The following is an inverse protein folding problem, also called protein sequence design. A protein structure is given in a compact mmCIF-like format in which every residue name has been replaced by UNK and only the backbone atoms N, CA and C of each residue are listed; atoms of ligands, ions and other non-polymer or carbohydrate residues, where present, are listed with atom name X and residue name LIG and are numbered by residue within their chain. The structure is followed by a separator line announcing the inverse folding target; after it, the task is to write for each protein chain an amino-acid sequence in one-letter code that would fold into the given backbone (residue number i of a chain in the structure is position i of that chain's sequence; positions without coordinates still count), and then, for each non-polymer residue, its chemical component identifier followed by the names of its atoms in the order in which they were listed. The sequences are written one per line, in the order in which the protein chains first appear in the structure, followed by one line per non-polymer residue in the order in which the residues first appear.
data_IF_239017351731
#
_entry.id   IF_239017351731
#
_cell.length_a   1.000
_cell.length_b   1.000
_cell.length_c   1.000
_cell.angle_alpha   90.00
_cell.angle_beta   90.00
_cell.angle_gamma   90.00
#
_symmetry.space_group_name_H-M   'P 1'
#
loop_
_entity.id
_entity.type
_entity.pdbx_description
1 polymer ?
#
# COMPACT_ATOMS: atom_id res chain seq x y z
N UNK A 1 29.66 11.96 35.79
CA UNK A 1 28.21 12.35 35.19
C UNK A 1 27.89 11.66 34.19
N UNK A 2 27.11 10.69 34.17
CA UNK A 2 26.48 9.65 33.34
C UNK A 2 25.79 9.89 32.96
N UNK A 3 25.87 10.11 31.08
CA UNK A 3 24.34 10.54 30.45
C UNK A 3 23.86 9.26 30.13
N UNK A 4 22.44 9.74 30.98
CA UNK A 4 21.68 8.42 30.36
C UNK A 4 21.13 7.79 29.08
N UNK A 5 21.25 6.93 28.78
CA UNK A 5 20.77 6.57 27.26
C UNK A 5 19.24 6.82 26.84
N UNK A 6 19.35 8.02 25.68
CA UNK A 6 17.72 7.95 25.47
C UNK A 6 16.98 7.10 24.58
N UNK A 7 16.02 7.22 26.03
CA UNK A 7 14.70 5.62 25.76
C UNK A 7 13.92 6.55 24.62
N UNK A 8 14.34 5.82 23.38
CA UNK A 8 12.94 6.40 22.39
C UNK A 8 12.10 5.82 22.67
N UNK A 9 10.66 5.79 22.96
CA UNK A 9 9.38 5.39 23.63
C UNK A 9 8.70 4.11 22.92
N UNK A 10 9.16 2.86 23.98
CA UNK A 10 8.56 1.59 23.72
C UNK A 10 6.99 2.08 23.20
N UNK A 11 6.47 3.07 23.30
CA UNK A 11 5.07 3.51 22.91
C UNK A 11 4.67 3.26 21.45
N UNK A 12 5.66 3.39 20.68
CA UNK A 12 5.61 3.75 19.26
C UNK A 12 5.34 2.39 18.27
N UNK A 13 6.48 1.50 18.79
CA UNK A 13 6.23 -0.14 18.11
C UNK A 13 4.90 -0.81 18.41
N UNK A 14 4.67 0.02 19.75
CA UNK A 14 2.83 -0.94 19.56
C UNK A 14 2.00 -0.46 18.97
N UNK A 15 2.07 0.52 17.96
CA UNK A 15 0.40 0.73 17.59
C UNK A 15 0.47 -0.27 15.81
N UNK A 16 1.08 0.10 15.18
CA UNK A 16 1.26 -1.01 14.03
C UNK A 16 0.64 -2.49 14.31
N UNK A 17 1.76 -3.05 15.22
CA UNK A 17 0.97 -3.98 16.12
C UNK A 17 0.18 -4.41 16.61
N UNK A 18 -0.86 -3.75 17.59
CA UNK A 18 -1.90 -3.52 17.41
C UNK A 18 -2.77 -3.44 17.00
N UNK A 19 -2.76 -2.62 15.61
CA UNK A 19 -3.82 -2.67 14.73
C UNK A 19 -3.34 -4.13 13.79
N UNK A 20 -2.50 -4.71 13.78
CA UNK A 20 -2.64 -6.10 12.86
C UNK A 20 -3.30 -7.13 13.96
N UNK A 21 -2.85 -6.47 15.09
CA UNK A 21 -3.73 -8.23 15.93
C UNK A 21 -5.49 -7.80 16.08
N UNK A 22 -5.53 -6.50 15.96
CA UNK A 22 -6.79 -6.02 15.96
C UNK A 22 -7.57 -6.94 14.70
N UNK A 23 -6.84 -6.61 13.87
CA UNK A 23 -6.78 -7.15 12.19
C UNK A 23 -7.54 -8.94 12.00
N UNK A 24 -6.40 -9.25 12.98
CA UNK A 24 -6.26 -10.68 13.20
C UNK A 24 -8.13 -11.48 13.88
N UNK A 25 -8.22 -10.81 15.15
CA UNK A 25 -8.89 -11.17 16.21
C UNK A 25 -10.21 -10.22 15.90
N UNK A 26 -10.66 -10.02 15.24
CA UNK A 26 -12.05 -9.06 14.61
C UNK A 26 -12.19 -9.25 13.33
N UNK A 27 -13.69 -9.03 13.04
CA UNK A 27 -13.97 -8.75 12.12
C UNK A 27 -15.22 -7.76 11.59
N UNK A 28 -14.70 -6.68 12.82
CA UNK A 28 -16.07 -5.40 12.91
C UNK A 28 -14.94 -4.04 12.06
N UNK A 29 -16.44 -3.34 11.60
CA UNK A 29 -16.16 -2.43 10.87
C UNK A 29 -15.09 -1.39 11.36
N UNK A 30 -15.12 -1.22 12.98
CA UNK A 30 -13.84 -0.50 13.63
C UNK A 30 -12.91 0.01 13.47
N UNK A 31 -12.20 -1.31 13.25
CA UNK A 31 -11.23 -1.22 12.35
C UNK A 31 -10.45 -0.14 11.07
N UNK A 32 -11.87 -0.14 10.33
CA UNK A 32 -11.53 0.73 9.40
C UNK A 32 -11.27 2.20 9.60
N UNK A 33 -12.46 2.38 10.40
CA UNK A 33 -12.34 3.74 11.19
C UNK A 33 -11.33 4.13 11.90
N UNK A 34 -10.57 3.47 12.53
CA UNK A 34 -9.21 2.88 12.89
C UNK A 34 -7.97 3.70 12.08
N UNK A 35 -7.83 3.04 10.70
CA UNK A 35 -7.06 3.14 9.99
C UNK A 35 -7.20 4.46 9.47
N UNK A 36 -8.94 4.82 9.16
CA UNK A 36 -9.01 5.77 8.51
C UNK A 36 -8.38 7.42 9.48
N UNK A 37 -8.48 7.09 10.61
CA UNK A 37 -8.68 8.48 11.60
C UNK A 37 -6.95 8.03 11.93
N UNK A 38 -5.76 7.41 11.69
CA UNK A 38 -4.52 7.22 11.94
C UNK A 38 -4.18 8.02 10.11
N UNK A 39 -4.43 7.75 9.09
CA UNK A 39 -3.87 8.04 7.82
C UNK A 39 -4.21 9.54 8.28
N UNK A 40 -5.63 10.19 8.09
CA UNK A 40 -5.98 11.30 8.41
C UNK A 40 -5.15 12.23 9.65
N UNK A 41 -5.25 11.44 10.70
CA UNK A 41 -3.93 12.10 11.91
C UNK A 41 -2.48 12.64 10.76
N UNK A 42 -2.18 11.74 10.10
CA UNK A 42 -0.53 11.41 9.41
C UNK A 42 -1.08 12.03 8.18
N UNK A 43 -1.87 12.73 7.75
CA UNK A 43 -1.73 13.66 6.48
C UNK A 43 -1.91 13.16 5.14
N UNK A 44 -2.91 11.76 4.98
CA UNK A 44 -3.52 10.77 4.47
C UNK A 44 -4.55 11.15 4.36
N UNK A 45 -5.72 11.64 3.39
CA UNK A 45 -6.69 11.76 3.52
C UNK A 45 -7.34 10.61 2.02
N UNK A 46 -8.59 10.00 2.18
CA UNK A 46 -9.71 9.41 1.50
C UNK A 46 -9.04 10.72 0.50
N UNK A 47 -9.28 9.75 -0.97
CA UNK A 47 -8.97 10.19 -2.48
C UNK A 47 -9.74 9.89 -3.09
N UNK A 48 -10.41 11.13 -4.13
CA UNK A 48 -11.67 10.90 -5.33
C UNK A 48 -10.40 10.27 -6.07
N UNK A 49 -11.45 9.54 -7.22
CA UNK A 49 -10.90 8.90 -8.43
C UNK A 49 -10.52 9.46 -9.71
N UNK A 50 -10.48 11.18 -9.55
CA UNK A 50 -9.96 11.73 -10.64
C UNK A 50 -9.07 12.11 -9.77
N UNK A 51 -8.40 12.20 -8.69
CA UNK A 51 -7.08 12.35 -8.35
C UNK A 51 -6.35 10.48 -8.13
N UNK A 52 -6.85 9.91 -8.36
CA UNK A 52 -6.61 8.74 -8.14
C UNK A 52 -5.84 8.74 -9.83
N UNK A 53 -7.00 9.04 -10.96
CA UNK A 53 -6.39 9.00 -12.45
C UNK A 53 -5.06 9.91 -12.52
N UNK A 54 -4.95 10.90 -11.89
CA UNK A 54 -4.14 11.87 -12.28
C UNK A 54 -2.74 11.04 -11.59
N UNK A 55 -2.74 10.40 -10.35
CA UNK A 55 -1.44 9.40 -10.27
C UNK A 55 -1.37 8.46 -10.83
N UNK A 56 -2.00 8.07 -11.56
CA UNK A 56 -1.99 6.62 -12.29
C UNK A 56 -1.15 7.17 -13.58
N UNK A 57 -1.07 8.28 -13.98
CA UNK A 57 -0.73 8.72 -15.43
C UNK A 57 0.34 9.29 -14.85
N UNK A 58 1.43 9.37 -13.67
CA UNK A 58 2.37 9.82 -13.59
C UNK A 58 3.40 8.65 -13.35
N UNK A 59 3.96 9.09 -14.94
CA UNK A 59 5.36 7.50 -15.12
C UNK A 59 6.38 7.87 -14.11
N UNK A 60 6.88 8.37 -13.43
CA UNK A 60 7.45 8.63 -12.36
C UNK A 60 7.60 8.20 -11.35
N UNK A 61 6.42 7.71 -11.10
CA UNK A 61 5.82 7.17 -9.56
C UNK A 61 6.04 5.18 -9.73
N UNK A 62 6.40 4.63 -8.47
CA UNK A 62 6.58 3.76 -8.55
C UNK A 62 5.73 3.07 -7.62
N UNK A 63 5.31 1.72 -7.31
CA UNK A 63 3.91 1.07 -6.45
C UNK A 63 4.28 -0.32 -6.11
N UNK A 64 4.37 -0.61 -5.11
CA UNK A 64 4.77 -1.95 -4.92
C UNK A 64 3.28 -1.95 -3.40
N UNK A 65 3.30 -3.44 -3.55
CA UNK A 65 2.90 -4.53 -2.67
C UNK A 65 3.55 -4.56 -1.12
N UNK A 66 3.26 -4.00 -0.13
CA UNK A 66 4.14 -3.69 1.34
C UNK A 66 3.05 -4.63 2.21
N UNK A 67 4.03 -5.38 3.53
CA UNK A 67 3.23 -5.36 4.48
C UNK A 67 2.05 -4.19 4.90
N UNK A 68 1.08 -4.99 5.80
CA UNK A 68 0.55 -3.95 7.04
C UNK A 68 1.15 -3.14 7.51
N UNK A 69 2.06 -3.83 8.32
CA UNK A 69 2.66 -3.74 9.71
C UNK A 69 3.63 -2.15 9.12
N UNK A 70 4.62 -2.47 8.08
CA UNK A 70 5.70 -1.88 7.78
C UNK A 70 4.95 -0.61 6.80
N UNK A 71 3.66 -0.58 6.41
CA UNK A 71 3.02 0.78 5.59
C UNK A 71 2.26 1.63 6.88
N UNK A 72 2.27 1.19 7.70
CA UNK A 72 2.07 1.74 9.34
C UNK A 72 2.38 2.24 9.83
N UNK A 73 4.03 1.85 9.64
CA UNK A 73 4.99 2.60 10.65
C UNK A 73 5.51 3.10 9.98
N UNK A 74 5.46 3.04 8.33
CA UNK A 74 6.27 4.61 7.83
C UNK A 74 5.14 5.53 8.01
N UNK A 75 3.64 5.48 7.88
CA UNK A 75 2.45 6.74 7.99
C UNK A 75 2.73 7.03 9.57
N UNK A 76 2.64 6.13 10.29
CA UNK A 76 2.34 6.89 12.01
C UNK A 76 3.76 6.70 12.43
N UNK A 77 4.91 6.05 12.08
CA UNK A 77 5.94 6.57 13.02
C UNK A 77 7.10 6.94 12.06
N UNK A 78 6.67 7.66 11.10
CA UNK A 78 7.86 8.16 9.97
C UNK A 78 9.04 7.37 9.68
N UNK A 79 8.86 6.12 9.99
CA UNK A 79 10.15 4.79 9.60
C UNK A 79 10.07 4.93 8.11
N UNK A 80 11.11 4.76 8.11
CA UNK A 80 11.61 4.15 6.06
C UNK A 80 11.41 2.99 6.07
N UNK A 81 10.79 2.44 4.67
CA UNK A 81 10.76 0.57 4.50
C UNK A 81 11.90 0.91 3.54
N UNK A 82 12.92 -0.09 4.19
CA UNK A 82 14.43 -0.82 3.37
C UNK A 82 13.75 -1.26 2.27
N UNK A 83 14.47 -1.38 1.24
CA UNK A 83 14.25 -2.36 0.09
C UNK A 83 15.80 -2.93 -0.44
N UNK A 84 16.04 -4.42 0.40
CA UNK A 84 17.09 -5.18 0.36
C UNK A 84 16.27 -6.09 -1.20
N UNK A 85 17.40 -6.14 -2.20
CA UNK A 85 16.74 -7.22 -3.06
C UNK A 85 18.14 -8.09 -3.21
N UNK A 86 18.30 -9.11 -2.49
CA UNK A 86 19.60 -10.24 -2.83
C UNK A 86 19.53 -11.34 -3.74
N UNK A 87 18.22 -11.23 -4.86
CA UNK A 87 18.00 -12.33 -5.44
C UNK A 87 17.16 -11.77 -6.34
N UNK A 88 17.74 -11.27 -7.65
CA UNK A 88 17.20 -11.19 -9.31
C UNK A 88 15.57 -11.79 -9.20
N UNK A 89 14.65 -11.08 -8.37
CA UNK A 89 12.98 -11.03 -8.59
C UNK A 89 12.61 -9.86 -8.14
N UNK A 90 11.42 -9.23 -9.10
CA UNK A 90 11.01 -8.23 -9.07
C UNK A 90 10.41 -8.13 -7.38
N UNK A 91 10.29 -6.64 -7.12
CA UNK A 91 10.12 -5.95 -5.89
C UNK A 91 9.24 -4.78 -5.84
N UNK A 92 9.17 -4.51 -7.08
CA UNK A 92 8.04 -2.91 -7.16
C UNK A 92 7.73 -3.22 -8.73
N UNK A 93 6.85 -2.19 -8.89
CA UNK A 93 6.36 -2.18 -10.17
C UNK A 93 6.21 -0.67 -10.70
N UNK A 94 6.53 -0.21 -11.94
CA UNK A 94 5.70 1.03 -12.83
C UNK A 94 4.29 1.33 -12.90
N UNK A 95 4.22 2.50 -12.32
CA UNK A 95 2.41 2.77 -12.53
C UNK A 95 1.83 2.53 -13.79
N UNK A 96 2.78 3.04 -14.98
CA UNK A 96 2.55 2.39 -16.35
C UNK A 96 0.88 2.36 -16.58
N UNK A 97 -0.04 3.62 -16.45
CA UNK A 97 -1.04 4.14 -16.55
C UNK A 97 -1.90 3.11 -15.93
N UNK A 98 -1.27 3.06 -14.62
CA UNK A 98 -2.46 1.91 -13.80
C UNK A 98 -2.09 1.00 -13.61
N UNK A 99 -1.54 0.27 -14.80
CA UNK A 99 -0.97 -1.24 -14.76
C UNK A 99 -0.24 -1.50 -13.94
N UNK A 100 0.64 -1.10 -13.36
CA UNK A 100 1.66 -1.56 -12.60
C UNK A 100 0.83 -1.76 -11.13
N UNK A 101 0.33 -1.00 -10.41
CA UNK A 101 -0.80 -0.96 -9.38
C UNK A 101 -1.55 -2.11 -9.55
N UNK A 102 -2.23 -2.43 -10.52
CA UNK A 102 -3.61 -3.00 -10.92
C UNK A 102 -2.16 -4.63 -10.28
N UNK A 103 -1.18 -4.74 -11.14
CA UNK A 103 -0.30 -5.78 -11.05
C UNK A 103 -0.04 -6.14 -9.10
N UNK A 104 0.54 -4.94 -9.02
CA UNK A 104 0.92 -5.33 -6.96
C UNK A 104 -0.30 -5.54 -6.84
N UNK A 105 -1.77 -5.00 -6.88
CA UNK A 105 -2.62 -5.71 -5.81
C UNK A 105 -3.16 -6.69 -6.05
N UNK A 106 -2.96 -7.34 -7.53
CA UNK A 106 -3.82 -8.78 -7.60
C UNK A 106 -2.63 -9.80 -7.45
N UNK A 107 -1.29 -9.20 -7.58
CA UNK A 107 -0.29 -9.92 -7.47
C UNK A 107 0.12 -9.74 -6.01
N UNK A 108 1.77 -10.42 -5.63
CA UNK A 108 2.19 -9.87 -4.27
C UNK A 108 1.99 -10.32 -3.21
N UNK A 109 2.68 -9.94 -2.06
CA UNK A 109 2.42 -10.27 -0.65
C UNK A 109 0.83 -10.19 -0.45
N UNK A 110 0.33 -11.24 0.73
CA UNK A 110 -1.08 -11.67 0.94
C UNK A 110 -1.50 -10.95 1.85
N UNK A 111 -0.75 -10.09 2.53
CA UNK A 111 -1.20 -9.86 4.07
C UNK A 111 -0.96 -10.97 5.11
N UNK A 112 -0.40 -11.76 5.30
CA UNK A 112 -0.57 -13.02 5.81
C UNK A 112 -0.85 -12.52 7.48
N UNK A 113 0.44 -11.34 7.91
CA UNK A 113 0.33 -10.51 9.13
C UNK A 113 -0.76 -10.61 9.77
N UNK A 114 -1.71 -9.76 8.88
CA UNK A 114 -3.08 -9.55 9.15
C UNK A 114 -4.04 -10.97 8.32
N UNK A 115 -3.93 -11.92 8.59
CA UNK A 115 -4.65 -12.82 8.28
C UNK A 115 -5.09 -12.96 7.13
N UNK A 116 -4.84 -12.17 5.80
CA UNK A 116 -5.42 -12.11 4.49
C UNK A 116 -6.43 -10.76 4.14
N UNK A 117 -6.97 -10.64 5.65
CA UNK A 117 -8.10 -9.03 5.34
C UNK A 117 -7.51 -7.73 4.88
N UNK A 118 -6.83 -7.80 4.89
CA UNK A 118 -6.30 -6.32 4.04
C UNK A 118 -5.11 -6.77 3.30
N UNK A 119 -4.76 -6.17 2.00
CA UNK A 119 -3.57 -5.43 1.08
C UNK A 119 -3.32 -4.78 0.99
N UNK A 120 -2.07 -3.89 1.28
CA UNK A 120 -1.84 -2.96 1.15
C UNK A 120 -0.61 -2.43 -0.20
N UNK A 121 -1.23 -1.77 -0.92
CA UNK A 121 -0.24 -1.26 -2.05
C UNK A 121 0.62 0.05 -1.48
N UNK A 122 1.21 0.73 -2.06
CA UNK A 122 1.99 2.24 -1.73
C UNK A 122 2.30 2.44 -3.15
N UNK A 123 1.72 4.02 -3.37
CA UNK A 123 3.18 4.27 -4.65
C UNK A 123 3.50 5.68 -4.25
N UNK A 124 4.69 5.36 -4.28
CA UNK A 124 5.88 6.39 -4.19
C UNK A 124 7.12 7.09 -5.10
N UNK A 125 7.40 8.17 -4.89
CA UNK A 125 8.69 8.85 -5.57
C UNK A 125 9.55 7.76 -5.55
N UNK A 126 10.77 8.07 -6.31
CA UNK A 126 12.10 7.08 -6.35
C UNK A 126 13.05 7.36 -5.78
N UNK A 127 13.04 8.60 -5.37
CA UNK A 127 13.66 10.47 -5.12
C UNK A 127 15.22 9.43 -4.29
N UNK A 128 14.78 8.43 -3.02
CA UNK A 128 15.68 7.82 -2.14
C UNK A 128 16.30 6.52 -2.71
N UNK A 129 15.62 6.13 -3.89
CA UNK A 129 15.95 4.72 -4.14
C UNK A 129 17.66 4.43 -4.69
N UNK A 130 18.71 3.77 -4.01
CA UNK A 130 20.08 3.50 -4.91
C UNK A 130 19.63 2.69 -5.87
N UNK A 131 18.78 2.46 -6.77
CA UNK A 131 18.88 1.46 -7.55
C UNK A 131 17.71 1.12 -8.18
N UNK A 132 17.19 1.00 -9.49
CA UNK A 132 15.68 0.77 -9.57
C UNK A 132 16.30 0.74 -11.36
N UNK A 133 16.07 -0.80 -11.80
CA UNK A 133 16.39 -1.37 -13.03
C UNK A 133 15.09 -2.03 -13.57
N UNK A 134 14.43 -1.96 -14.87
CA UNK A 134 13.65 -3.43 -15.45
C UNK A 134 13.91 -4.87 -15.33
N UNK A 135 13.41 -5.62 -14.96
CA UNK A 135 13.61 -7.10 -14.92
C UNK A 135 13.75 -7.60 -16.60
N UNK A 136 14.81 -8.39 -15.87
CA UNK A 136 15.53 -9.20 -17.82
C UNK A 136 14.53 -9.91 -18.20
N UNK A 137 14.75 -9.02 -19.84
CA UNK A 137 13.99 -10.03 -20.58
C UNK A 137 13.96 -11.98 -20.79
N UNK A 138 15.35 -12.34 -20.48
CA UNK A 138 15.27 -13.55 -20.35
C UNK A 138 15.13 -14.58 -18.68
N UNK A 139 14.98 -13.44 -17.84
CA UNK A 139 14.26 -14.30 -16.40
C UNK A 139 12.95 -14.92 -16.41
N UNK A 140 13.00 -15.65 -15.41
CA UNK A 140 11.75 -16.64 -15.59
C UNK A 140 9.92 -15.77 -15.46
N UNK A 141 10.23 -14.61 -15.12
CA UNK A 141 9.19 -13.92 -14.59
C UNK A 141 8.59 -13.51 -16.22
N UNK A 142 9.55 -13.00 -17.40
CA UNK A 142 9.02 -12.86 -18.70
C UNK A 142 8.66 -14.13 -19.63
N UNK A 143 9.19 -15.45 -19.21
CA UNK A 143 8.44 -16.78 -19.70
C UNK A 143 7.28 -17.08 -19.08
N UNK A 144 6.92 -16.57 -17.63
CA UNK A 144 5.72 -17.49 -17.15
C UNK A 144 4.29 -16.36 -17.09
N UNK A 145 4.81 -15.10 -16.55
CA UNK A 145 4.02 -14.04 -16.77
C UNK A 145 4.60 -12.04 -17.34
N UNK A 146 4.67 -12.49 -18.84
CA UNK A 146 4.95 -11.29 -19.74
C UNK A 146 4.22 -10.04 -19.12
N UNK A 147 2.50 -9.85 -19.66
CA UNK A 147 2.42 -8.41 -18.75
C UNK A 147 2.42 -8.15 -16.90
N UNK A 148 3.33 -9.12 -16.39
CA UNK A 148 3.66 -8.68 -14.53
C UNK A 148 5.35 -8.45 -15.11
N UNK A 149 5.57 -9.17 -15.74
CA UNK A 149 7.14 -8.55 -16.23
C UNK A 149 7.30 -6.93 -16.88
N UNK A 150 6.55 -6.87 -17.73
CA UNK A 150 6.76 -5.55 -18.44
C UNK A 150 6.27 -4.05 -17.36
N UNK A 151 5.74 -4.52 -16.50
CA UNK A 151 6.07 -3.39 -15.46
C UNK A 151 6.68 -4.02 -13.96
N UNK A 152 7.29 -4.69 -14.10
CA UNK A 152 8.17 -5.10 -12.94
C UNK A 152 9.48 -4.36 -13.16
N UNK A 153 9.71 -3.98 -11.64
CA UNK A 153 10.84 -3.36 -11.77
C UNK A 153 12.16 -4.09 -10.24
N UNK A 154 12.86 -4.19 -10.86
CA UNK A 154 14.30 -4.36 -9.15
C UNK A 154 14.67 -3.25 -8.98
N UNK A 155 14.89 -3.27 -7.69
CA UNK A 155 15.17 -1.71 -6.93
C UNK A 155 15.77 -2.32 -5.26
N UNK A 156 16.93 -1.57 -4.96
CA UNK A 156 17.47 -1.58 -3.50
C UNK A 156 17.30 -0.02 -3.19
N UNK A 157 17.23 0.53 -1.85
CA UNK A 157 17.20 1.68 -0.76
C UNK A 157 16.40 1.59 -0.21
N UNK A 158 15.82 3.01 0.48
CA UNK A 158 14.81 3.02 1.03
C UNK A 158 13.77 4.27 0.67
N UNK A 159 12.26 3.58 1.10
CA UNK A 159 11.20 4.34 1.05
C UNK A 159 11.17 5.24 2.20
N UNK A 160 11.39 6.93 2.02
CA UNK A 160 11.06 7.58 2.91
C UNK A 160 9.74 7.87 3.01
N UNK A 161 9.15 8.27 4.42
CA UNK A 161 7.54 8.43 4.84
C UNK A 161 7.28 9.50 3.50
N UNK A 162 8.09 10.70 3.25
CA UNK A 162 8.09 11.81 2.64
C UNK A 162 7.73 11.05 0.86
N UNK A 163 8.62 10.10 0.59
CA UNK A 163 8.25 10.09 -0.78
C UNK A 163 7.15 8.75 -1.09
N UNK A 164 6.18 8.62 -0.13
CA UNK A 164 4.88 7.82 -0.30
C UNK A 164 3.65 8.96 -0.63
N UNK A 165 2.78 8.38 -1.91
CA UNK A 165 2.38 9.75 -1.82
C UNK A 165 0.59 9.25 -1.90
N UNK A 166 0.67 8.47 -1.90
CA UNK A 166 -0.25 7.34 -2.35
C UNK A 166 -0.34 5.84 -1.12
N UNK A 167 -1.29 5.48 -0.35
CA UNK A 167 -1.53 4.75 0.02
C UNK A 167 -3.00 3.58 -0.23
N UNK A 168 -3.20 2.69 -0.35
CA UNK A 168 -4.34 2.00 -1.32
C UNK A 168 -4.21 0.38 -0.16
N UNK A 169 -5.63 0.17 0.20
CA UNK A 169 -5.77 -0.50 0.94
C UNK A 169 -6.71 -1.52 0.01
N UNK A 170 -6.69 -2.71 -0.20
CA UNK A 170 -7.22 -3.97 -0.72
C UNK A 170 -8.43 -4.45 0.40
N UNK A 171 -9.50 -4.82 0.12
CA UNK A 171 -9.93 -5.90 1.10
C UNK A 171 -10.76 -6.57 0.91
N UNK A 172 -11.30 -7.99 0.80
CA UNK A 172 -12.46 -8.52 1.29
C UNK A 172 -13.31 -7.96 1.21
N UNK A 173 -14.64 -8.08 0.46
CA UNK A 173 -16.33 -7.61 0.53
C UNK A 173 -16.76 -8.05 1.88
N UNK A 174 -16.09 -9.28 1.67
CA UNK A 174 -16.68 -10.10 3.14
C UNK A 174 -16.45 -9.75 4.24
N UNK A 175 -15.46 -8.73 4.74
CA UNK A 175 -15.46 -8.36 5.76
C UNK A 175 -16.07 -7.32 6.15
N UNK A 176 -16.71 -6.04 5.30
CA UNK A 176 -17.79 -5.13 5.85
C UNK A 176 -18.98 -5.86 5.85
N UNK A 177 -20.09 -5.03 6.84
CA UNK A 177 -21.25 -5.45 7.11
C UNK A 177 -21.99 -4.74 5.40
N UNK A 178 -23.32 -5.84 5.14
CA UNK A 178 -23.58 -5.14 3.98
C UNK A 178 -23.89 -3.31 3.98
N UNK A 179 -24.61 -2.93 5.21
CA UNK A 179 -24.94 -1.31 5.40
C UNK A 179 -24.33 -0.71 5.14
N UNK A 180 -22.56 -0.80 5.41
CA UNK A 180 -21.59 0.21 5.22
C UNK A 180 -21.16 -0.29 3.39
N UNK A 181 -21.98 -0.99 2.36
CA UNK A 181 -21.33 -0.67 0.95
C UNK A 181 -22.36 -0.21 0.70
N UNK A 182 -22.08 0.72 -0.86
CA UNK A 182 -22.96 1.10 -1.54
C UNK A 182 -23.55 0.10 -2.22
N UNK A 183 -24.86 0.27 -3.29
CA UNK A 183 -25.49 -0.80 -3.64
C UNK A 183 -24.86 -1.13 -5.03
N UNK A 184 -24.01 -0.41 -5.46
CA UNK A 184 -23.14 -1.17 -6.57
C UNK A 184 -22.19 -1.90 -6.10
N UNK A 185 -21.65 -2.22 -4.79
CA UNK A 185 -20.33 -2.85 -4.30
C UNK A 185 -21.36 -4.02 -3.53
N UNK A 186 -22.74 -3.70 -3.22
CA UNK A 186 -23.30 -4.72 -3.31
C UNK A 186 -24.24 -6.10 -4.39
N UNK A 187 -24.43 -4.86 -5.20
CA UNK A 187 -24.94 -5.95 -6.52
C UNK A 187 -23.78 -6.65 -7.14
N UNK A 188 -22.52 -6.22 -7.16
CA UNK A 188 -21.36 -6.52 -7.91
C UNK A 188 -21.18 -7.95 -6.93
N UNK A 189 -21.50 -8.16 -6.21
CA UNK A 189 -20.90 -10.13 -5.47
C UNK A 189 -21.83 -10.93 -6.23
N UNK A 190 -20.99 -11.36 -6.91
CA UNK A 190 -20.67 -12.51 -7.92
C UNK A 190 -20.87 -14.13 -6.74
N UNK A 191 -21.52 -14.71 -6.44
CA UNK A 191 -21.19 -16.01 -5.32
C UNK A 191 -20.15 -17.11 -5.72
N UNK A 192 -19.70 -16.64 -6.58
CA UNK A 192 -18.39 -17.65 -7.18
C UNK A 192 -17.19 -16.97 -7.47
N UNK A 193 -17.13 -15.60 -6.83
CA UNK A 193 -15.82 -14.53 -7.05
C UNK A 193 -15.91 -13.53 -5.66
N UNK A 194 -14.75 -14.02 -5.04
CA UNK A 194 -13.97 -12.87 -4.18
C UNK A 194 -13.86 -11.28 -4.79
N UNK A 195 -15.03 -10.44 -4.30
CA UNK A 195 -15.21 -9.38 -4.49
C UNK A 195 -14.39 -8.77 -3.61
N UNK A 196 -13.51 -7.15 -3.85
CA UNK A 196 -12.91 -6.33 -3.34
C UNK A 196 -13.09 -4.94 -3.43
N UNK A 197 -13.01 -4.34 -2.06
CA UNK A 197 -13.32 -3.07 -2.24
C UNK A 197 -11.45 -2.42 -2.44
N UNK A 198 -11.34 -1.46 -2.73
CA UNK A 198 -10.56 -0.53 -2.67
C UNK A 198 -10.25 0.85 -2.39
N UNK A 199 -9.39 1.28 -1.14
CA UNK A 199 -9.69 2.31 -0.39
C UNK A 199 -8.66 3.17 -1.02
N UNK A 200 -8.37 4.21 -1.34
CA UNK A 200 -7.01 5.21 -1.80
C UNK A 200 -7.27 5.89 -0.92
N UNK A 201 -5.75 6.42 0.08
CA UNK A 201 -5.43 7.35 0.67
C UNK A 201 -4.35 8.54 0.08
N UNK A 202 -4.54 9.96 0.00
CA UNK A 202 -3.05 10.51 -0.71
C UNK A 202 -2.84 11.72 0.64
N UNK A 203 -1.59 11.80 0.18
CA UNK A 203 -0.93 13.58 0.81
C UNK A 203 -1.51 14.60 0.82
N UNK A 204 -1.91 14.85 -0.67
CA UNK A 204 -2.38 15.83 -0.96
C UNK A 204 -3.98 15.98 -0.83
N UNK A 205 -4.43 16.69 -0.19
CA UNK A 205 -5.81 17.36 -0.50
C UNK A 205 -5.92 18.10 -1.72
N UNK A 206 -6.19 17.93 -2.78
CA UNK A 206 -6.19 18.51 -4.51
C UNK A 206 -7.73 19.62 -3.81
N UNK A 207 -7.12 20.47 -3.50
CA UNK A 207 -8.41 21.55 -3.29
C UNK A 207 -8.77 22.04 -4.82
N UNK A 208 -9.97 21.12 -5.17
CA UNK A 208 -10.87 21.40 -6.05
C UNK A 208 -11.00 22.91 -6.68
N UNK A 209 -10.76 23.75 -5.85
CA UNK A 209 -11.05 25.07 -5.71
C UNK A 209 -10.28 26.03 -6.08
N UNK A 210 -10.17 26.27 -7.81
CA UNK A 210 -9.06 27.34 -8.39
C UNK A 210 -9.40 26.68 -9.95
N UNK A 211 -9.99 26.60 -10.68
CA UNK A 211 -10.07 26.68 -12.04
C UNK A 211 -12.21 27.02 -12.50
#
# INVERSE_FOLDING_TARGET
MFEQPNTLSSSQEKESSRLSKLFRETNTPSVFTEIEQDMQANGFFPTESQDVERIFQEHRFICRSESFEKVMDAVILNQSISISNENDSANMCMMASGRGLHTAMVEGFSGKEVGAKVKVTIVFKRDHLTSVQPIEKNSELWNTKRKTAEVSLRGTGDILPEDIVMVSFRFPVKYFPKTSLSEEEENNIDENKIAFIVRHYTKEKTDHRLH
#
